data_IF_820643909339
#
_entry.id   IF_820643909339
#
_cell.length_a   1.000
_cell.length_b   1.000
_cell.length_c   1.000
_cell.angle_alpha   90.00
_cell.angle_beta   90.00
_cell.angle_gamma   90.00
#
_symmetry.space_group_name_H-M   'P 1'
#
loop_
_entity.id
_entity.type
_entity.pdbx_description
1 polymer ?
#
# COMPACT_ATOMS: atom_id res chain seq x y z
N UNK A 1 -8.44 -9.02 6.16
CA UNK A 1 -9.76 -8.34 5.07
C UNK A 1 -10.13 -7.22 5.65
N UNK A 2 -9.94 -6.01 4.94
CA UNK A 2 -10.38 -4.55 5.67
C UNK A 2 -11.53 -3.98 5.31
N UNK A 3 -11.79 -3.35 6.52
CA UNK A 3 -13.44 -3.16 6.65
C UNK A 3 -13.87 -1.93 6.01
N UNK A 4 -14.84 -1.57 5.64
CA UNK A 4 -15.32 0.09 5.64
C UNK A 4 -14.82 1.22 6.77
N UNK A 5 -14.74 0.70 7.66
CA UNK A 5 -14.64 1.19 8.89
C UNK A 5 -13.04 2.00 8.58
N UNK A 6 -12.12 0.95 8.15
CA UNK A 6 -10.47 0.87 7.85
C UNK A 6 -10.20 1.77 6.98
N UNK A 7 -10.82 1.60 5.55
CA UNK A 7 -11.26 2.08 4.87
C UNK A 7 -11.39 4.04 4.36
N UNK A 8 -12.68 3.73 5.20
CA UNK A 8 -12.84 5.34 5.26
C UNK A 8 -11.66 6.07 6.23
N UNK A 9 -10.85 5.35 7.45
CA UNK A 9 -9.74 6.45 7.63
C UNK A 9 -8.56 6.19 7.02
N UNK A 10 -7.79 5.13 6.33
CA UNK A 10 -6.85 5.11 5.03
C UNK A 10 -7.81 5.08 3.63
N UNK A 11 -7.31 5.22 2.69
CA UNK A 11 -7.74 4.87 1.75
C UNK A 11 -6.87 3.40 0.96
N UNK A 12 -7.59 2.84 0.72
CA UNK A 12 -7.02 1.49 0.24
C UNK A 12 -5.43 1.58 -0.63
N UNK A 13 -5.44 2.55 -1.46
CA UNK A 13 -4.17 2.87 -2.17
C UNK A 13 -3.08 3.28 -1.15
N UNK A 14 -3.42 3.96 0.01
CA UNK A 14 -2.06 4.20 0.59
C UNK A 14 -1.77 3.27 1.83
N UNK A 15 -3.05 2.36 2.29
CA UNK A 15 -2.33 1.19 2.71
C UNK A 15 -1.67 -0.01 1.95
N UNK A 16 -1.80 -0.46 0.80
CA UNK A 16 -0.74 -1.09 0.12
C UNK A 16 -0.05 -0.57 -0.08
N UNK A 17 0.33 1.16 -0.45
CA UNK A 17 1.65 1.85 -0.49
C UNK A 17 2.33 1.43 0.82
N UNK A 18 1.70 1.94 1.86
CA UNK A 18 2.15 2.07 3.59
C UNK A 18 2.65 0.74 4.49
N UNK A 19 1.94 -0.57 3.77
CA UNK A 19 1.57 -1.96 3.68
C UNK A 19 3.09 -2.46 4.34
N UNK A 20 3.85 -2.88 5.68
CA UNK A 20 4.88 -3.22 6.29
C UNK A 20 4.76 -4.45 6.96
N UNK A 21 5.66 -5.22 6.79
CA UNK A 21 5.84 -6.32 7.47
C UNK A 21 7.35 -6.31 8.53
N UNK A 22 7.16 -7.09 9.40
CA UNK A 22 8.59 -7.59 9.68
C UNK A 22 9.02 -8.61 8.80
N UNK A 23 10.42 -8.45 8.35
CA UNK A 23 10.99 -9.67 7.64
C UNK A 23 11.53 -10.18 8.90
N UNK A 24 12.60 -11.67 7.85
CA UNK A 24 13.51 -12.06 8.89
C UNK A 24 14.21 -11.37 9.57
N UNK A 25 15.06 -10.22 9.30
CA UNK A 25 16.42 -9.29 9.98
C UNK A 25 15.35 -8.41 10.97
N UNK A 26 14.21 -8.72 11.07
CA UNK A 26 13.39 -7.60 11.91
C UNK A 26 13.52 -6.09 10.52
N UNK A 27 13.65 -6.06 9.42
CA UNK A 27 13.89 -4.66 8.70
C UNK A 27 12.27 -4.04 8.79
N UNK A 28 11.56 -3.51 8.80
CA UNK A 28 10.44 -3.21 8.38
C UNK A 28 10.22 -3.20 6.67
N UNK A 29 9.56 -3.88 6.05
CA UNK A 29 9.88 -3.88 4.21
C UNK A 29 8.03 -4.38 3.81
N UNK A 30 8.03 -3.74 2.46
CA UNK A 30 7.06 -3.74 2.13
C UNK A 30 6.75 -5.51 0.48
N UNK A 31 6.06 -6.16 0.92
CA UNK A 31 6.27 -7.57 0.15
C UNK A 31 5.53 -7.43 -1.12
N UNK A 32 4.40 -6.23 -0.99
CA UNK A 32 3.70 -5.76 -2.56
C UNK A 32 4.02 -4.93 -3.29
N UNK A 33 5.06 -5.63 -4.49
CA UNK A 33 5.69 -4.65 -4.94
C UNK A 33 4.99 -4.49 -6.57
N UNK A 34 3.96 -5.74 -7.08
CA UNK A 34 3.72 -5.66 -8.22
C UNK A 34 2.28 -6.40 -7.88
N UNK A 35 1.33 -5.93 -8.92
CA UNK A 35 0.48 -6.31 -9.04
C UNK A 35 0.03 -7.26 -10.27
N UNK A 36 -0.45 -8.21 -10.17
CA UNK A 36 -0.56 -9.24 -11.39
C UNK A 36 -0.93 -8.56 -12.80
N UNK A 37 -0.28 -8.88 -13.79
CA UNK A 37 -0.01 -10.06 -14.14
C UNK A 37 1.44 -10.04 -14.20
N UNK A 38 2.37 -8.21 -14.32
CA UNK A 38 3.81 -8.22 -13.56
C UNK A 38 4.07 -6.46 -13.83
N UNK A 39 3.03 -5.49 -13.30
CA UNK A 39 2.30 -4.08 -12.93
C UNK A 39 3.14 -3.75 -11.89
N UNK A 40 4.17 -2.62 -11.90
CA UNK A 40 4.76 -2.41 -10.49
C UNK A 40 3.74 -1.63 -9.63
N UNK A 41 3.39 -1.44 -8.32
CA UNK A 41 2.40 -1.45 -7.69
C UNK A 41 2.09 0.85 -7.78
N UNK A 42 3.08 1.44 -7.92
CA UNK A 42 3.46 2.74 -8.00
C UNK A 42 2.31 2.83 -9.50
N UNK A 43 3.04 2.18 -10.20
CA UNK A 43 2.54 1.92 -11.68
C UNK A 43 1.33 2.06 -11.87
N UNK A 44 0.47 1.14 -11.54
CA UNK A 44 -1.06 0.93 -11.00
C UNK A 44 -1.62 1.77 -9.98
N UNK A 45 -0.71 2.46 -9.08
CA UNK A 45 -2.10 2.87 -7.42
C UNK A 45 -1.39 4.40 -7.00
N UNK A 46 -0.42 4.62 -8.07
CA UNK A 46 0.31 5.84 -8.26
C UNK A 46 -0.81 7.23 -8.26
N UNK A 47 -1.77 6.74 -8.99
CA UNK A 47 -2.66 8.19 -9.57
C UNK A 47 -3.69 8.15 -8.45
N UNK A 48 -3.75 7.01 -6.98
CA UNK A 48 -4.68 7.05 -6.46
C UNK A 48 -4.65 7.70 -4.81
N UNK A 49 -2.45 7.60 -4.74
CA UNK A 49 -2.12 7.59 -3.60
C UNK A 49 -3.05 9.04 -3.21
N UNK A 50 -3.28 9.43 -1.92
CA UNK A 50 -3.00 10.55 -1.51
C UNK A 50 -2.15 11.44 -1.33
N UNK A 51 -2.65 12.49 -2.00
CA UNK A 51 -1.01 13.51 -1.98
C UNK A 51 -1.20 14.23 -0.58
N UNK A 52 -0.21 14.21 -0.13
CA UNK A 52 0.27 14.91 0.98
C UNK A 52 -0.16 16.70 0.86
N UNK A 53 -1.53 16.64 1.57
CA UNK A 53 -2.20 17.61 2.08
C UNK A 53 -0.76 18.59 3.13
N UNK A 54 -0.20 19.48 2.03
CA UNK A 54 0.59 20.49 2.92
C UNK A 54 -0.18 21.13 3.95
#
# INVERSE_FOLDING_TARGET
PYTKKELSAVSLPDIIRNYRVMAADNIPENPLRFLYPNIPKDDAFRKYYSKPTD
#
